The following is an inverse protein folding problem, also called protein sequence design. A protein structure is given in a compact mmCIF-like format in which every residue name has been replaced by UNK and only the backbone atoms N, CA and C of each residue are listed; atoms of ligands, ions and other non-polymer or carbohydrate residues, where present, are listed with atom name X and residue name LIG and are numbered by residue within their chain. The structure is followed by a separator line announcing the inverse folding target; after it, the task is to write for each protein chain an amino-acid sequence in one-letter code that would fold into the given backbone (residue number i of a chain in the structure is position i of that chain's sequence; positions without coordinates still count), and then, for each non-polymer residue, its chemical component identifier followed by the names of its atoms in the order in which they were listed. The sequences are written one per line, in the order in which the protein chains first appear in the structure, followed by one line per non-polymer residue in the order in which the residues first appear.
data_IF_385186841656
#
_entry.id   IF_385186841656
#
_cell.length_a   1.000
_cell.length_b   1.000
_cell.length_c   1.000
_cell.angle_alpha   90.00
_cell.angle_beta   90.00
_cell.angle_gamma   90.00
#
_symmetry.space_group_name_H-M   'P 1'
#
loop_
_entity.id
_entity.type
_entity.pdbx_description
1 polymer ?
#
# COMPACT_ATOMS: atom_id res chain seq x y z
N UNK A 1 61.29 10.19 -17.53
CA UNK A 1 60.20 11.19 -17.64
C UNK A 1 59.23 10.60 -17.53
N UNK A 2 58.20 9.74 -17.51
CA UNK A 2 57.52 9.40 -17.60
C UNK A 2 55.93 9.48 -17.02
N UNK A 3 54.78 10.26 -17.56
CA UNK A 3 53.86 11.07 -17.43
C UNK A 3 53.09 10.04 -16.60
N UNK A 4 51.90 10.37 -15.78
CA UNK A 4 50.71 10.35 -15.11
C UNK A 4 50.27 9.09 -15.67
N UNK A 5 50.38 8.14 -14.76
CA UNK A 5 49.17 6.73 -15.18
C UNK A 5 47.61 7.15 -14.64
N UNK A 6 47.17 7.24 -15.15
CA UNK A 6 45.45 8.04 -15.57
C UNK A 6 44.72 6.86 -14.83
N UNK A 7 43.68 7.18 -14.16
CA UNK A 7 42.60 6.96 -12.99
C UNK A 7 42.03 6.15 -13.36
N UNK A 8 41.50 4.23 -13.25
CA UNK A 8 40.39 3.58 -13.52
C UNK A 8 40.30 3.00 -12.23
N UNK A 9 39.74 3.42 -11.18
CA UNK A 9 39.38 2.80 -10.19
C UNK A 9 37.48 2.65 -10.07
N UNK A 10 37.13 1.52 -10.80
CA UNK A 10 35.83 1.61 -10.84
C UNK A 10 35.53 0.51 -9.58
N UNK A 11 35.01 1.04 -8.58
CA UNK A 11 34.86 0.32 -7.43
C UNK A 11 33.31 -0.44 -7.62
N UNK A 12 33.75 -2.10 -7.47
CA UNK A 12 32.31 -3.08 -7.58
C UNK A 12 32.88 -3.06 -6.12
N UNK A 13 31.65 -2.36 -5.10
CA UNK A 13 31.35 -2.88 -3.92
C UNK A 13 29.68 -2.31 -4.25
N UNK A 14 28.68 -3.14 -4.45
CA UNK A 14 28.58 -4.14 -2.59
C UNK A 14 26.99 -3.78 -1.90
N UNK A 15 26.03 -4.17 -2.45
CA UNK A 15 25.29 -4.97 -1.16
C UNK A 15 23.91 -3.73 -0.89
N UNK A 16 22.83 -4.17 -1.51
CA UNK A 16 21.81 -4.25 -0.19
C UNK A 16 20.38 -3.62 -0.19
N UNK A 17 19.54 -4.23 -0.29
CA UNK A 17 18.12 -3.67 -0.16
C UNK A 17 17.51 -2.97 -0.78
N UNK A 18 16.37 -2.99 -1.44
CA UNK A 18 14.81 -3.28 -0.54
C UNK A 18 14.56 -4.77 -1.23
N UNK A 19 14.38 -5.78 -1.06
CA UNK A 19 13.56 -6.63 -0.72
C UNK A 19 11.99 -5.96 -0.58
N UNK A 20 11.33 -5.29 -1.29
CA UNK A 20 9.85 -4.80 -1.06
C UNK A 20 8.86 -5.92 -1.04
N UNK A 21 9.60 -7.18 -0.74
CA UNK A 21 8.66 -8.14 -0.06
C UNK A 21 7.84 -7.39 1.20
N UNK A 22 7.34 -6.67 1.47
CA UNK A 22 6.84 -6.45 2.14
C UNK A 22 6.18 -7.63 3.46
N UNK A 23 7.27 -8.09 3.55
CA UNK A 23 6.78 -9.63 5.15
C UNK A 23 5.06 -9.61 5.14
N UNK A 24 4.15 -10.47 4.63
CA UNK A 24 2.86 -9.80 4.99
C UNK A 24 3.02 -10.42 6.52
N UNK A 25 2.99 -9.08 7.56
CA UNK A 25 2.77 -9.13 8.99
C UNK A 25 1.22 -10.18 8.59
N UNK A 26 0.93 -11.04 9.28
CA UNK A 26 -0.57 -11.75 9.41
C UNK A 26 -1.69 -10.47 9.07
N UNK A 27 -2.17 -11.21 7.92
CA UNK A 27 -2.89 -9.69 7.39
C UNK A 27 -4.66 -10.29 7.80
N UNK A 28 -4.41 -9.44 8.83
CA UNK A 28 -5.94 -9.05 9.08
C UNK A 28 -7.35 -9.30 8.15
N UNK A 29 -6.76 -9.46 7.07
CA UNK A 29 -7.37 -9.51 5.77
C UNK A 29 -7.83 -10.66 5.90
N UNK A 30 -9.55 -11.22 5.76
CA UNK A 30 -9.16 -13.01 5.08
C UNK A 30 -8.75 -13.30 4.15
N UNK A 31 -8.60 -14.69 3.80
CA UNK A 31 -8.14 -14.62 2.16
C UNK A 31 -8.71 -14.48 0.95
N UNK A 32 -7.90 -13.36 -0.04
CA UNK A 32 -8.55 -13.14 -1.23
C UNK A 32 -9.16 -11.85 -0.74
N UNK A 33 -9.79 -11.48 0.17
CA UNK A 33 -10.21 -10.29 0.73
C UNK A 33 -9.77 -8.86 0.44
N UNK A 34 -8.22 -8.73 0.71
CA UNK A 34 -7.82 -7.51 0.18
C UNK A 34 -7.46 -7.55 -1.40
N UNK A 35 -7.15 -8.24 -1.99
CA UNK A 35 -7.22 -8.52 -3.41
C UNK A 35 -8.44 -7.91 -3.58
N UNK A 36 -9.72 -8.66 -3.60
CA UNK A 36 -10.96 -7.88 -4.03
C UNK A 36 -11.54 -6.34 -3.31
N UNK A 37 -10.97 -6.21 -2.31
CA UNK A 37 -10.75 -4.46 -1.74
C UNK A 37 -10.14 -4.12 -2.85
N UNK A 38 -8.40 -4.64 -2.93
CA UNK A 38 -8.17 -3.46 -3.51
C UNK A 38 -8.08 -3.20 -5.20
N UNK A 39 -9.00 -4.15 -6.11
CA UNK A 39 -9.45 -4.33 -7.31
C UNK A 39 -11.01 -3.12 -7.35
N UNK A 40 -11.71 -3.41 -6.53
CA UNK A 40 -12.96 -3.09 -6.10
C UNK A 40 -13.04 -0.86 -5.82
N UNK A 41 -11.74 -1.06 -5.03
CA UNK A 41 -11.71 0.45 -4.64
C UNK A 41 -10.85 1.02 -5.83
N UNK A 42 -9.82 0.45 -6.69
CA UNK A 42 -9.19 0.69 -7.86
C UNK A 42 -10.19 0.91 -8.88
N UNK A 43 -11.47 0.09 -8.81
CA UNK A 43 -11.83 0.33 -10.51
C UNK A 43 -12.97 1.71 -9.77
N UNK A 44 -13.43 1.98 -8.61
CA UNK A 44 -13.97 3.26 -8.79
C UNK A 44 -13.73 3.97 -8.66
N UNK A 45 -12.41 4.29 -7.95
CA UNK A 45 -11.14 5.29 -8.20
C UNK A 45 -10.60 6.20 -9.62
N UNK A 46 -10.64 4.51 -10.38
CA UNK A 46 -10.43 4.91 -11.60
C UNK A 46 -11.35 6.05 -12.36
N UNK A 47 -12.45 6.23 -11.96
CA UNK A 47 -13.42 7.19 -12.47
C UNK A 47 -12.63 8.79 -12.27
N UNK A 48 -11.85 8.74 -11.38
CA UNK A 48 -11.13 10.17 -10.99
C UNK A 48 -9.88 10.26 -11.51
N UNK A 49 -9.06 9.21 -11.10
CA UNK A 49 -7.62 9.31 -11.21
C UNK A 49 -6.62 8.15 -12.78
N UNK A 50 -5.75 8.15 -12.49
CA UNK A 50 -5.66 6.99 -13.30
C UNK A 50 -5.04 5.78 -12.69
N UNK A 51 -5.03 4.59 -13.52
CA UNK A 51 -5.13 3.32 -13.02
C UNK A 51 -4.30 2.97 -12.03
N UNK A 52 -2.45 3.62 -12.15
CA UNK A 52 -1.66 3.10 -11.19
C UNK A 52 -2.02 4.19 -9.88
N UNK A 53 -2.51 5.35 -9.93
CA UNK A 53 -2.92 6.68 -8.72
C UNK A 53 -3.62 5.87 -8.11
N UNK A 54 -5.08 5.33 -8.56
CA UNK A 54 -5.67 4.76 -7.76
C UNK A 54 -5.36 3.57 -7.28
N UNK A 55 -4.34 2.57 -7.97
CA UNK A 55 -3.79 1.47 -7.28
C UNK A 55 -3.05 1.81 -5.70
N UNK A 56 -2.73 2.64 -6.28
CA UNK A 56 -1.13 3.14 -4.96
C UNK A 56 -2.01 3.26 -3.72
N UNK A 57 -3.65 4.05 -3.97
CA UNK A 57 -4.35 4.72 -3.25
C UNK A 57 -4.87 3.37 -2.33
N UNK A 58 -5.59 2.88 -3.35
CA UNK A 58 -6.27 1.73 -2.05
C UNK A 58 -5.12 0.95 -1.74
N UNK A 59 -4.29 0.06 -2.14
CA UNK A 59 -3.21 -0.54 -1.30
C UNK A 59 -2.58 0.21 -0.08
N UNK A 60 -2.63 0.93 -0.14
CA UNK A 60 -2.35 1.99 1.30
C UNK A 60 -3.49 1.99 2.03
N UNK A 61 -4.64 2.33 1.47
CA UNK A 61 -5.78 1.96 2.11
C UNK A 61 -5.96 0.81 2.77
N UNK A 62 -5.67 -0.17 2.12
CA UNK A 62 -5.59 -1.75 2.73
C UNK A 62 -4.47 -2.20 3.85
N UNK A 63 -3.55 -1.42 3.19
CA UNK A 63 -2.24 -1.27 4.18
C UNK A 63 -2.74 -0.81 5.86
N UNK A 64 -3.50 0.40 5.64
CA UNK A 64 -3.52 1.17 7.08
C UNK A 64 -4.76 0.51 7.67
N UNK A 65 -5.39 -0.13 6.88
CA UNK A 65 -6.93 -1.26 7.51
C UNK A 65 -6.52 -2.21 8.22
N UNK A 66 -5.25 -3.21 7.57
CA UNK A 66 -4.63 -3.96 7.92
C UNK A 66 -3.68 -3.84 9.20
N UNK A 67 -3.52 -2.39 9.66
CA UNK A 67 -2.86 -2.24 10.66
C UNK A 67 -3.97 -1.64 12.11
N UNK A 68 -4.55 -0.60 11.39
CA UNK A 68 -5.47 -0.51 12.67
C UNK A 68 -6.43 -1.29 12.81
N UNK A 69 -7.23 -2.15 12.31
CA UNK A 69 -8.66 -2.98 12.49
C UNK A 69 -7.83 -4.17 13.05
N UNK A 70 -8.75 -4.81 13.19
CA UNK A 70 -8.97 -6.54 13.37
C UNK A 70 -9.47 -7.50 12.38
N UNK A 71 -9.51 -8.26 12.02
CA UNK A 71 -10.08 -9.37 11.46
C UNK A 71 -11.37 -9.46 11.41
N UNK A 72 -12.07 -9.44 12.97
CA UNK A 72 -13.76 -9.09 12.90
C UNK A 72 -14.12 -7.81 12.35
N UNK A 73 -13.36 -6.51 12.58
CA UNK A 73 -13.40 -5.35 12.13
C UNK A 73 -13.64 -5.50 10.89
N UNK A 74 -12.67 -5.81 10.40
CA UNK A 74 -12.55 -5.57 8.77
C UNK A 74 -13.41 -6.70 8.02
N UNK A 75 -14.08 -8.25 8.49
CA UNK A 75 -14.85 -8.51 7.90
C UNK A 75 -16.50 -8.07 7.91
N UNK A 76 -16.21 -7.32 9.43
CA UNK A 76 -17.67 -6.60 9.47
C UNK A 76 -17.87 -5.56 8.71
N UNK A 77 -16.83 -4.80 8.09
CA UNK A 77 -17.14 -3.95 7.18
C UNK A 77 -16.96 -4.00 5.71
N UNK A 78 -16.39 -5.75 5.02
CA UNK A 78 -17.11 -6.30 4.02
C UNK A 78 -18.71 -6.85 3.93
N UNK A 79 -19.17 -7.15 5.10
CA UNK A 79 -19.83 -8.53 4.96
C UNK A 79 -21.38 -7.57 5.28
N UNK A 80 -21.40 -6.29 6.10
CA UNK A 80 -22.20 -5.67 6.78
C UNK A 80 -22.25 -4.38 6.54
N UNK A 81 -23.26 -4.29 5.54
CA UNK A 81 -23.00 -2.59 5.08
C UNK A 81 -23.64 -1.58 6.34
N UNK A 82 -24.69 -2.86 7.23
CA UNK A 82 -25.05 -1.91 8.40
C UNK A 82 -24.07 -1.27 9.74
N UNK A 83 -22.78 -1.87 9.11
CA UNK A 83 -21.65 -1.55 10.10
C UNK A 83 -22.01 -0.53 10.85
N UNK A 84 -21.49 -0.24 12.46
CA UNK A 84 -21.84 0.79 13.27
C UNK A 84 -21.10 2.15 12.54
N UNK A 85 -21.75 2.57 13.13
CA UNK A 85 -20.83 4.59 12.35
C UNK A 85 -19.62 4.04 12.92
N UNK A 86 -19.32 4.16 14.34
CA UNK A 86 -18.10 3.84 15.19
C UNK A 86 -16.86 3.32 14.19
N UNK A 87 -17.27 2.09 14.13
CA UNK A 87 -16.14 1.44 13.02
C UNK A 87 -15.80 1.66 11.52
N UNK A 88 -17.04 2.35 11.16
CA UNK A 88 -17.14 3.34 9.68
C UNK A 88 -16.15 4.10 10.15
N UNK A 89 -16.11 4.71 11.15
CA UNK A 89 -14.89 6.03 10.95
C UNK A 89 -13.99 5.66 11.72
N UNK A 90 -13.75 4.68 12.09
CA UNK A 90 -12.38 4.51 12.82
C UNK A 90 -11.44 3.98 11.21
N UNK A 91 -12.61 3.07 10.76
CA UNK A 91 -11.58 2.57 8.86
C UNK A 91 -11.22 3.84 8.23
N UNK A 92 -12.09 5.29 7.95
CA UNK A 92 -12.40 6.30 7.33
C UNK A 92 -10.95 7.07 7.96
N UNK A 93 -10.44 7.23 9.28
CA UNK A 93 -9.82 7.57 9.68
C UNK A 93 -8.74 7.08 10.05
N UNK A 94 -8.01 5.68 9.77
CA UNK A 94 -6.89 4.97 9.48
C UNK A 94 -6.55 5.05 8.07
N UNK A 95 -7.28 5.03 7.23
CA UNK A 95 -7.03 5.64 5.85
C UNK A 95 -6.66 7.21 5.21
N UNK A 96 -7.13 7.56 5.96
CA UNK A 96 -6.88 9.36 6.16
C UNK A 96 -5.57 9.83 5.64
N UNK A 97 -4.76 9.12 5.88
CA UNK A 97 -3.67 9.27 5.39
C UNK A 97 -3.02 9.18 3.90
N UNK A 98 -3.63 8.38 3.86
CA UNK A 98 -3.39 7.50 2.04
C UNK A 98 -3.59 8.90 1.44
N UNK A 99 -2.84 9.81 1.13
CA UNK A 99 -3.08 10.51 0.21
C UNK A 99 -3.03 10.35 -1.15
N UNK A 100 -3.62 10.55 -2.36
CA UNK A 100 -3.81 10.61 -3.52
C UNK A 100 -2.77 12.04 -4.35
N UNK A 101 -1.54 11.14 -4.09
CA UNK A 101 -0.33 12.52 -5.27
C UNK A 101 -0.72 12.69 -6.27
N UNK A 102 -1.31 13.25 -7.14
CA UNK A 102 -1.51 13.34 -8.53
C UNK A 102 -0.05 13.82 -9.26
N UNK A 103 0.51 12.98 -9.54
CA UNK A 103 1.85 13.44 -10.10
C UNK A 103 1.84 14.37 -11.49
N UNK A 104 1.87 15.63 -11.36
CA UNK A 104 2.25 16.65 -12.10
C UNK A 104 2.67 15.98 -13.57
#
# INVERSE_FOLDING_TARGET
MMRFTSTLALAASLTLLSLGAQAAAPSNWPAGARDSFIADCSSSAQQSVDAKTAKDHCECGADKLNAELSTAEIKELMTNPNASQALKTKAVTAISSCKVVKKK
#
